data_IF_309639289173
#
_entry.id   IF_309639289173
#
_cell.length_a   1.000
_cell.length_b   1.000
_cell.length_c   1.000
_cell.angle_alpha   90.00
_cell.angle_beta   90.00
_cell.angle_gamma   90.00
#
_symmetry.space_group_name_H-M   'P 1'
#
loop_
_entity.id
_entity.type
_entity.pdbx_description
1 polymer ?
#
# COMPACT_ATOMS: atom_id res chain seq x y z
N UNK A 1 32.53 11.38 23.22
CA UNK A 1 31.21 11.12 22.84
C UNK A 1 29.91 12.14 23.37
N UNK A 2 29.59 12.81 22.58
CA UNK A 2 28.10 13.24 23.13
C UNK A 2 27.12 12.10 23.45
N UNK A 3 26.39 11.73 24.70
CA UNK A 3 25.47 11.01 24.57
C UNK A 3 24.23 11.41 23.49
N UNK A 4 23.87 11.14 22.72
CA UNK A 4 22.64 10.95 21.78
C UNK A 4 21.26 10.01 22.50
N UNK A 5 20.68 10.87 22.45
CA UNK A 5 19.19 10.17 23.16
C UNK A 5 18.70 9.17 22.07
N UNK A 6 18.08 8.42 22.56
CA UNK A 6 17.62 6.97 21.76
C UNK A 6 16.13 6.96 21.91
N UNK A 7 15.47 7.86 21.20
CA UNK A 7 13.51 7.61 21.51
C UNK A 7 13.10 6.49 20.54
N UNK A 8 14.09 5.28 20.53
CA UNK A 8 13.44 4.83 19.63
C UNK A 8 11.96 3.72 20.38
N UNK A 9 12.39 3.10 21.61
CA UNK A 9 11.60 3.03 22.36
C UNK A 9 10.00 3.86 22.76
N UNK A 10 9.91 5.20 22.43
CA UNK A 10 9.11 5.87 22.85
C UNK A 10 8.16 5.86 22.14
N UNK A 11 6.69 5.66 22.95
CA UNK A 11 5.46 6.11 21.93
C UNK A 11 5.28 7.15 20.68
N UNK A 12 4.30 6.69 19.71
CA UNK A 12 4.38 7.53 18.81
C UNK A 12 3.95 9.00 19.07
N UNK A 13 3.47 9.79 19.23
CA UNK A 13 2.95 10.80 20.60
C UNK A 13 4.29 11.69 20.71
N UNK A 14 5.38 10.67 21.63
CA UNK A 14 6.27 10.93 22.29
C UNK A 14 7.58 11.24 21.18
N UNK A 15 7.59 10.73 20.03
CA UNK A 15 8.53 10.74 19.25
C UNK A 15 8.02 11.90 18.52
N UNK A 16 6.40 12.54 18.26
CA UNK A 16 6.03 13.78 17.46
C UNK A 16 6.31 14.85 18.31
N UNK A 17 6.73 14.89 19.81
CA UNK A 17 6.59 15.92 20.22
C UNK A 17 8.47 15.99 20.76
N UNK A 18 9.29 15.34 20.72
CA UNK A 18 10.52 15.44 21.19
C UNK A 18 11.18 16.01 19.66
N UNK A 19 10.31 15.49 17.89
CA UNK A 19 10.90 16.17 17.43
C UNK A 19 10.72 17.36 17.16
N UNK A 20 9.38 18.35 17.67
CA UNK A 20 8.89 19.64 17.61
C UNK A 20 10.30 20.31 18.66
N UNK A 21 10.18 19.54 19.53
CA UNK A 21 10.96 20.29 20.52
C UNK A 21 12.67 19.93 19.73
N UNK A 22 13.24 19.31 19.36
CA UNK A 22 14.25 19.21 18.50
C UNK A 22 14.67 20.43 17.51
N UNK A 23 13.63 20.45 16.29
CA UNK A 23 13.06 21.34 15.43
C UNK A 23 13.04 22.71 16.24
N UNK A 24 12.68 23.32 17.30
CA UNK A 24 12.54 24.73 17.91
C UNK A 24 14.35 24.60 18.32
N UNK A 25 14.27 23.73 19.49
CA UNK A 25 15.79 24.11 19.81
C UNK A 25 17.31 24.18 18.47
N UNK A 26 17.09 24.17 17.49
CA UNK A 26 17.96 24.19 16.75
C UNK A 26 17.63 24.75 15.55
N UNK A 27 16.58 25.40 15.60
CA UNK A 27 15.85 26.41 14.30
C UNK A 27 17.18 27.43 13.71
N UNK A 28 17.75 28.12 14.67
CA UNK A 28 19.11 28.52 14.10
C UNK A 28 19.80 27.80 12.76
N UNK A 29 20.38 26.85 13.63
CA UNK A 29 21.11 26.15 12.70
C UNK A 29 20.51 25.43 11.70
N UNK A 30 19.29 26.13 10.98
CA UNK A 30 18.51 24.67 9.55
C UNK A 30 18.80 25.41 8.49
N UNK A 31 19.73 26.20 8.13
CA UNK A 31 20.91 26.75 7.20
C UNK A 31 21.70 26.29 6.78
N UNK A 32 22.46 25.35 8.09
CA UNK A 32 23.53 24.49 8.16
C UNK A 32 23.83 23.20 7.97
N UNK A 33 24.26 22.50 7.20
CA UNK A 33 24.50 21.07 6.84
C UNK A 33 24.43 20.56 8.20
N UNK A 34 25.07 20.96 9.66
CA UNK A 34 25.10 20.44 10.54
C UNK A 34 23.88 20.26 11.49
N UNK A 35 22.75 20.75 10.58
CA UNK A 35 21.38 20.42 11.16
C UNK A 35 20.42 19.44 11.52
N UNK A 36 20.90 18.90 10.29
CA UNK A 36 20.52 17.18 9.85
C UNK A 36 21.10 16.36 10.95
N UNK A 37 21.94 16.47 10.87
CA UNK A 37 23.20 15.72 12.34
C UNK A 37 22.64 15.76 13.41
N UNK A 38 21.96 17.02 14.01
CA UNK A 38 20.91 17.23 15.31
C UNK A 38 19.84 16.40 15.65
N UNK A 39 18.97 16.88 14.05
CA UNK A 39 17.87 16.30 14.02
C UNK A 39 17.23 14.27 13.89
N UNK A 40 18.30 14.00 13.01
CA UNK A 40 18.27 12.54 13.05
C UNK A 40 17.60 11.58 14.14
N UNK A 41 18.05 12.01 15.77
CA UNK A 41 17.37 10.62 16.20
C UNK A 41 15.75 10.70 16.40
N UNK A 42 15.72 12.40 15.91
CA UNK A 42 13.93 12.41 16.35
C UNK A 42 13.68 12.30 15.04
N UNK A 43 13.74 12.19 14.36
CA UNK A 43 13.17 11.82 12.80
C UNK A 43 11.77 11.07 13.13
N UNK A 44 12.19 9.94 13.54
CA UNK A 44 10.86 9.14 13.92
C UNK A 44 9.53 9.86 14.23
N UNK A 45 9.56 11.04 14.53
CA UNK A 45 8.33 12.23 14.37
C UNK A 45 8.49 13.10 13.66
N UNK A 46 8.94 13.03 13.04
CA UNK A 46 8.75 14.32 11.90
C UNK A 46 7.43 14.23 11.17
N UNK A 47 7.14 15.15 10.70
CA UNK A 47 5.79 15.54 9.94
C UNK A 47 6.11 15.09 8.05
N UNK A 48 5.49 14.91 7.43
CA UNK A 48 5.42 14.69 5.99
C UNK A 48 6.15 16.10 5.07
N UNK A 49 5.61 17.03 5.53
CA UNK A 49 5.82 18.55 5.19
C UNK A 49 7.48 18.84 5.70
N UNK A 50 7.91 18.68 6.96
CA UNK A 50 9.53 18.80 6.99
C UNK A 50 10.14 17.49 6.68
N UNK A 51 9.69 16.58 6.36
CA UNK A 51 10.59 15.66 5.52
C UNK A 51 10.72 16.08 3.76
N UNK A 52 9.57 16.77 3.51
CA UNK A 52 9.62 17.26 2.49
C UNK A 52 10.24 18.16 1.81
N UNK A 53 10.58 19.32 3.08
CA UNK A 53 11.49 20.05 3.11
C UNK A 53 13.37 19.70 3.40
N UNK A 54 13.54 18.54 4.26
CA UNK A 54 14.67 18.02 4.29
C UNK A 54 15.22 17.40 3.19
N UNK A 55 14.06 17.11 2.24
CA UNK A 55 14.93 16.11 1.20
C UNK A 55 14.69 17.02 0.14
N UNK A 56 15.04 18.76 0.24
CA UNK A 56 16.25 19.44 -0.58
C UNK A 56 17.05 19.98 -0.82
N UNK A 57 17.59 19.46 0.64
CA UNK A 57 18.98 19.30 1.17
C UNK A 57 20.15 18.72 1.31
N UNK A 58 20.04 17.44 0.15
CA UNK A 58 20.77 16.49 -0.11
C UNK A 58 21.20 15.63 1.53
N UNK A 59 20.38 15.06 1.83
CA UNK A 59 21.01 14.62 3.50
C UNK A 59 21.11 13.37 3.57
N UNK A 60 21.34 12.88 2.28
CA UNK A 60 21.86 11.30 2.30
C UNK A 60 21.15 10.43 3.62
N UNK A 61 20.01 10.41 3.94
CA UNK A 61 19.41 9.96 4.87
C UNK A 61 19.35 8.32 4.74
N UNK A 62 19.88 7.58 5.65
CA UNK A 62 20.24 6.13 6.08
C UNK A 62 18.70 5.48 6.04
N UNK A 63 19.19 4.78 5.37
CA UNK A 63 17.73 3.31 5.10
C UNK A 63 17.31 3.08 6.47
N UNK A 64 18.14 2.93 7.50
CA UNK A 64 17.01 3.21 9.13
C UNK A 64 16.58 3.69 9.30
N UNK A 65 16.88 5.06 9.47
CA UNK A 65 16.19 5.93 9.67
C UNK A 65 15.40 6.38 8.91
N UNK A 66 15.21 6.08 8.07
CA UNK A 66 13.56 6.13 6.81
C UNK A 66 12.70 4.87 6.93
N UNK A 67 13.34 3.90 7.50
CA UNK A 67 12.17 2.54 7.87
C UNK A 67 11.91 3.09 9.44
N UNK A 68 11.73 4.16 9.80
CA UNK A 68 12.03 3.95 11.84
C UNK A 68 11.07 5.95 11.40
N UNK A 69 10.76 6.30 10.18
CA UNK A 69 10.03 7.38 10.13
C UNK A 69 8.46 7.00 10.79
N UNK A 70 7.93 8.12 11.38
CA UNK A 70 5.92 7.75 11.81
C UNK A 70 5.49 7.38 10.16
N UNK A 71 4.93 6.35 10.16
CA UNK A 71 4.02 5.64 9.51
C UNK A 71 3.01 6.58 8.20
N UNK A 72 2.51 7.09 8.94
CA UNK A 72 1.27 8.51 8.59
C UNK A 72 2.51 9.36 7.78
N UNK A 73 3.19 9.90 8.25
CA UNK A 73 4.33 10.37 7.07
C UNK A 73 4.76 10.11 6.01
N UNK A 74 5.92 8.80 6.54
CA UNK A 74 6.25 7.89 5.56
C UNK A 74 5.16 7.77 4.04
N UNK A 75 3.73 7.51 4.50
CA UNK A 75 2.86 7.08 3.29
C UNK A 75 2.63 8.40 2.38
N UNK A 76 2.80 9.82 3.10
CA UNK A 76 2.52 10.87 2.01
C UNK A 76 3.90 11.16 0.94
N UNK A 77 5.26 10.61 1.50
CA UNK A 77 5.83 10.87 0.58
C UNK A 77 6.24 10.14 -0.72
N UNK A 78 6.51 10.80 -1.84
CA UNK A 78 6.43 11.07 -3.15
C UNK A 78 7.70 9.91 -3.65
N UNK A 79 7.68 9.51 -4.78
CA UNK A 79 9.29 8.73 -5.37
C UNK A 79 10.41 9.94 -5.44
N UNK A 80 9.66 11.38 -5.53
CA UNK A 80 10.90 12.21 -5.72
C UNK A 80 11.48 12.73 -4.67
N UNK A 81 10.57 12.85 -3.49
CA UNK A 81 10.69 13.25 -2.21
C UNK A 81 11.44 12.11 -1.60
N UNK A 82 11.13 10.75 -1.90
CA UNK A 82 12.07 9.67 -1.25
C UNK A 82 14.12 9.95 -1.55
N UNK A 83 13.96 10.14 -3.24
CA UNK A 83 14.87 10.27 -3.66
C UNK A 83 15.88 10.85 -3.04
N UNK A 84 15.43 12.32 -3.06
CA UNK A 84 15.65 13.84 -2.17
C UNK A 84 16.05 13.20 -0.67
N UNK A 85 15.46 12.65 0.12
CA UNK A 85 15.95 11.71 1.27
C UNK A 85 17.05 11.20 1.18
N UNK A 86 16.83 9.76 0.52
CA UNK A 86 18.03 9.43 0.69
C UNK A 86 18.84 9.15 -0.04
N UNK A 87 19.05 10.12 -0.91
CA UNK A 87 19.94 10.43 -1.82
C UNK A 87 21.00 9.79 -2.47
N UNK A 88 22.45 9.14 -1.89
CA UNK A 88 23.58 8.16 -1.90
C UNK A 88 22.99 6.88 -1.56
N UNK A 89 22.40 6.90 -0.42
CA UNK A 89 21.75 5.70 0.00
C UNK A 89 20.38 5.27 -0.88
N UNK A 90 19.69 5.52 -1.99
CA UNK A 90 18.72 5.32 -2.64
C UNK A 90 18.71 3.84 -2.98
N UNK A 91 19.83 3.42 -3.66
CA UNK A 91 19.56 1.89 -3.97
C UNK A 91 19.40 1.11 -3.01
N UNK A 92 19.54 1.42 -1.74
CA UNK A 92 19.54 0.43 -0.46
C UNK A 92 18.00 -0.02 -0.38
N UNK A 93 16.92 1.15 -0.73
CA UNK A 93 16.00 1.09 -0.57
C UNK A 93 15.35 -0.55 -1.27
N UNK A 94 15.60 -0.93 -2.51
CA UNK A 94 15.65 -2.02 -3.20
C UNK A 94 15.55 -3.02 -2.16
N UNK A 95 16.85 -3.13 -1.04
CA UNK A 95 16.84 -4.35 -0.36
C UNK A 95 15.52 -4.72 0.73
N UNK A 96 14.75 -3.32 0.76
CA UNK A 96 13.52 -3.52 1.25
C UNK A 96 12.32 -3.31 0.73
N UNK A 97 12.08 -3.77 -0.74
CA UNK A 97 10.80 -3.48 -1.02
C UNK A 97 10.15 -4.59 -0.71
N UNK A 98 9.83 -5.53 0.11
CA UNK A 98 9.33 -6.92 0.59
C UNK A 98 8.86 -6.54 1.91
N UNK A 99 9.43 -6.02 2.40
CA UNK A 99 9.18 -5.45 3.86
C UNK A 99 8.79 -4.16 4.24
N UNK A 100 8.11 -4.46 5.53
CA UNK A 100 7.03 -2.66 6.10
C UNK A 100 8.38 -2.13 6.46
N UNK A 101 8.31 -0.92 6.12
CA UNK A 101 7.33 0.04 5.74
C UNK A 101 7.01 0.10 4.13
N UNK A 102 8.32 -0.20 3.46
CA UNK A 102 9.11 0.27 2.52
C UNK A 102 7.59 -0.80 1.39
N UNK A 103 7.60 -1.58 1.48
CA UNK A 103 6.43 -2.41 0.39
C UNK A 103 5.25 -1.52 0.22
N UNK A 104 4.56 -1.13 1.55
CA UNK A 104 3.07 -0.36 1.92
C UNK A 104 3.47 0.71 0.97
N UNK A 105 4.72 1.38 1.14
CA UNK A 105 4.46 2.45 0.39
C UNK A 105 4.54 2.49 -0.88
N UNK A 106 5.91 1.21 -1.48
CA UNK A 106 5.61 0.86 -2.73
C UNK A 106 4.38 0.47 -3.38
N UNK A 107 3.31 0.22 -2.66
CA UNK A 107 2.01 0.03 -3.03
C UNK A 107 0.75 1.05 -3.43
N UNK A 108 1.49 2.16 -2.45
CA UNK A 108 0.80 3.73 -2.65
C UNK A 108 1.18 4.50 -3.64
N UNK A 109 2.41 4.15 -4.62
CA UNK A 109 2.86 5.17 -5.69
C UNK A 109 2.16 4.18 -6.87
N UNK A 110 2.36 5.27 -7.90
CA UNK A 110 2.79 4.62 -9.35
C UNK A 110 3.58 3.91 -9.76
N UNK A 111 3.92 3.51 -10.74
CA UNK A 111 4.65 2.27 -11.09
C UNK A 111 5.72 3.30 -11.94
N UNK A 112 5.22 4.11 -12.91
CA UNK A 112 6.20 4.77 -13.39
C UNK A 112 6.48 5.92 -13.17
N UNK A 113 6.51 6.48 -11.27
CA UNK A 113 7.08 7.10 -11.08
C UNK A 113 7.99 6.60 -10.10
N UNK A 114 7.88 5.24 -9.63
CA UNK A 114 8.99 4.39 -8.90
C UNK A 114 10.02 4.35 -9.99
N UNK A 115 9.48 3.71 -11.61
CA UNK A 115 10.66 3.09 -12.56
C UNK A 115 11.68 4.66 -12.81
N UNK A 116 10.57 5.81 -12.29
CA UNK A 116 12.06 7.09 -12.63
C UNK A 116 13.40 7.09 -11.49
N UNK A 117 13.00 6.21 -10.42
CA UNK A 117 14.10 6.12 -9.17
C UNK A 117 15.40 5.04 -10.09
N UNK A 118 15.21 4.15 -10.97
CA UNK A 118 16.05 3.26 -11.58
C UNK A 118 16.43 2.96 -10.72
N UNK A 119 15.94 2.27 -9.84
CA UNK A 119 16.80 0.84 -8.75
C UNK A 119 16.07 -0.08 -8.67
N UNK A 120 14.74 -0.43 -9.73
CA UNK A 120 14.16 -1.48 -10.20
C UNK A 120 13.00 -2.04 -8.58
N UNK A 121 12.74 -0.53 -8.30
CA UNK A 121 11.27 -1.19 -7.94
C UNK A 121 9.73 -1.54 -8.08
N UNK A 122 9.30 -2.91 -7.70
CA UNK A 122 8.27 -3.25 -8.40
C UNK A 122 6.42 -2.97 -7.36
N UNK A 123 5.82 -3.40 -8.05
CA UNK A 123 4.89 -3.19 -6.91
C UNK A 123 3.73 -2.53 -6.67
N UNK A 124 4.31 -0.89 -7.67
CA UNK A 124 3.17 0.04 -7.65
C UNK A 124 1.89 0.18 -8.25
N UNK A 125 1.03 0.82 -8.56
CA UNK A 125 -0.27 0.74 -9.24
C UNK A 125 -0.43 1.07 -10.52
N UNK A 126 -0.79 0.37 -11.39
CA UNK A 126 -0.68 0.33 -12.55
C UNK A 126 -1.59 1.45 -12.71
N UNK A 127 -1.04 2.49 -14.15
CA UNK A 127 -1.42 3.55 -14.73
C UNK A 127 -2.26 3.22 -15.98
N UNK A 128 -3.58 3.50 -15.93
CA UNK A 128 -4.47 3.83 -17.06
C UNK A 128 -5.65 2.12 -17.35
N UNK A 129 -6.66 2.94 -17.09
CA UNK A 129 -8.06 2.16 -17.97
C UNK A 129 -8.18 0.70 -17.80
N UNK A 130 -9.33 0.60 -16.92
CA UNK A 130 -10.08 -0.65 -17.60
C UNK A 130 -9.99 -1.15 -18.30
N UNK A 131 -9.79 -1.62 -19.42
CA UNK A 131 -10.21 -2.52 -20.81
C UNK A 131 -11.68 -3.17 -20.45
N UNK A 132 -12.87 -2.44 -20.48
CA UNK A 132 -14.09 -2.98 -20.72
C UNK A 132 -14.13 -3.72 -21.88
N UNK A 133 -13.48 -4.69 -22.60
CA UNK A 133 -13.86 -5.44 -23.74
C UNK A 133 -15.55 -5.42 -23.24
N UNK A 134 -16.75 -4.49 -23.58
CA UNK A 134 -17.62 -5.23 -24.13
C UNK A 134 -18.30 -6.39 -24.95
N UNK A 135 -18.42 -7.71 -24.26
CA UNK A 135 -19.11 -8.91 -24.22
C UNK A 135 -19.84 -8.63 -25.82
N UNK A 136 -19.60 -8.77 -26.62
CA UNK A 136 -20.53 -8.69 -27.74
C UNK A 136 -21.24 -10.17 -27.92
N UNK A 137 -22.63 -9.93 -26.67
CA UNK A 137 -23.94 -10.74 -27.04
C UNK A 137 -23.76 -11.18 -28.32
N UNK A 138 -24.50 -12.17 -29.08
CA UNK A 138 -24.78 -12.66 -30.02
C UNK A 138 -26.26 -12.25 -29.86
N UNK A 139 -26.59 -12.19 -30.90
CA UNK A 139 -28.48 -11.75 -31.33
C UNK A 139 -29.07 -12.90 -30.81
N UNK A 140 -30.03 -12.53 -29.65
CA UNK A 140 -30.85 -13.71 -29.28
C UNK A 140 -31.53 -14.49 -30.58
N UNK A 141 -31.13 -15.80 -30.59
CA UNK A 141 -31.69 -16.80 -31.70
C UNK A 141 -32.77 -17.12 -31.47
N UNK A 142 -34.22 -16.24 -32.18
CA UNK A 142 -35.26 -16.44 -32.47
C UNK A 142 -35.62 -18.38 -32.71
N UNK A 143 -35.23 -19.07 -31.99
CA UNK A 143 -35.98 -20.50 -32.31
C UNK A 143 -37.61 -20.39 -31.91
N UNK A 144 -38.08 -20.52 -32.88
CA UNK A 144 -40.40 -20.84 -32.60
C UNK A 144 -40.30 -22.13 -31.80
N UNK A 145 -40.77 -22.00 -30.40
CA UNK A 145 -41.29 -22.93 -29.67
C UNK A 145 -42.25 -23.88 -30.18
N UNK A 146 -41.03 -25.03 -31.18
CA UNK A 146 -41.79 -26.25 -31.60
C UNK A 146 -42.23 -27.49 -30.73
N UNK A 147 -43.43 -27.71 -30.68
CA UNK A 147 -44.02 -28.61 -29.57
C UNK A 147 -43.43 -29.98 -30.08
N UNK A 148 -43.05 -30.48 -28.94
CA UNK A 148 -42.52 -32.33 -29.05
C UNK A 148 -42.95 -32.95 -27.60
N UNK A 149 -44.00 -33.20 -27.28
CA UNK A 149 -44.59 -34.70 -26.83
C UNK A 149 -43.70 -35.18 -25.38
N UNK A 150 -44.02 -34.80 -24.70
CA UNK A 150 -43.62 -35.43 -23.32
C UNK A 150 -44.25 -36.73 -23.26
N UNK A 151 -43.60 -37.60 -24.14
CA UNK A 151 -43.62 -38.79 -23.50
C UNK A 151 -43.61 -39.84 -22.00
N UNK A 152 -43.96 -38.66 -21.25
CA UNK A 152 -43.21 -39.55 -19.99
C UNK A 152 -44.71 -40.69 -19.59
N UNK A 153 -44.40 -41.88 -20.11
CA UNK A 153 -44.97 -42.65 -20.28
C UNK A 153 -44.73 -43.26 -18.55
N UNK A 154 -45.61 -43.64 -17.68
CA UNK A 154 -45.56 -45.03 -16.94
C UNK A 154 -45.12 -44.70 -15.30
N UNK A 155 -45.54 -43.63 -14.51
CA UNK A 155 -44.61 -44.29 -13.29
C UNK A 155 -45.44 -43.40 -12.37
N UNK A 156 -46.67 -42.74 -12.33
CA UNK A 156 -47.05 -42.70 -11.21
C UNK A 156 -48.28 -43.19 -10.85
N UNK A 157 -48.68 -44.25 -11.78
CA UNK A 157 -50.08 -45.09 -11.69
C UNK A 157 -49.57 -46.47 -11.14
N UNK A 158 -48.24 -46.60 -10.37
CA UNK A 158 -47.99 -47.57 -9.31
C UNK A 158 -47.95 -47.33 -7.56
N UNK A 159 -47.85 -46.02 -6.91
CA UNK A 159 -47.57 -45.72 -5.74
C UNK A 159 -48.82 -45.12 -5.22
N UNK A 160 -50.40 -45.36 -5.75
CA UNK A 160 -51.46 -45.08 -5.31
C UNK A 160 -52.20 -46.72 -4.93
N UNK A 161 -51.31 -48.00 -5.31
CA UNK A 161 -52.33 -48.87 -5.21
C UNK A 161 -51.93 -49.88 -3.54
N UNK A 162 -50.51 -49.23 -3.46
CA UNK A 162 -49.95 -49.90 -2.03
C UNK A 162 -50.85 -49.04 -0.82
N UNK A 163 -51.48 -47.73 -1.16
CA UNK A 163 -52.11 -47.11 0.16
C UNK A 163 -53.58 -47.69 0.43
N UNK A 164 -54.08 -48.72 -0.22
CA UNK A 164 -55.46 -48.81 -0.01
C UNK A 164 -56.09 -50.12 0.32
N UNK A 165 -54.49 -51.17 0.74
CA UNK A 165 -54.73 -52.69 1.26
C UNK A 165 -54.01 -51.80 2.87
N UNK A 166 -53.57 -51.36 3.02
CA UNK A 166 -53.65 -51.12 4.71
C UNK A 166 -54.87 -50.43 5.63
N UNK A 167 -55.80 -50.43 4.65
CA UNK A 167 -57.48 -49.63 5.33
C UNK A 167 -58.55 -50.41 5.46
N UNK A 168 -58.09 -51.67 5.32
CA UNK A 168 -59.13 -52.94 5.63
C UNK A 168 -58.39 -53.92 6.48
N UNK A 169 -58.15 -53.93 7.57
CA UNK A 169 -57.85 -55.28 8.29
C UNK A 169 -58.24 -54.75 9.74
#
# INVERSE_FOLDING_TARGET
RLASLDPSACSQETKDLLYQKAKEAFSDLHHLPAYYELIVPYLGGAPAVDLKALSKDDVNMNITTFVALRRESLMYLTPSVVRGLLGLNLPELAQWQNRAPVRDWILLQKQSELDQLHIGLTGGTQEGYLNIVTPKFPAPSSAPLGTVAMAFHLLPALLLSLLMVSISS
#
